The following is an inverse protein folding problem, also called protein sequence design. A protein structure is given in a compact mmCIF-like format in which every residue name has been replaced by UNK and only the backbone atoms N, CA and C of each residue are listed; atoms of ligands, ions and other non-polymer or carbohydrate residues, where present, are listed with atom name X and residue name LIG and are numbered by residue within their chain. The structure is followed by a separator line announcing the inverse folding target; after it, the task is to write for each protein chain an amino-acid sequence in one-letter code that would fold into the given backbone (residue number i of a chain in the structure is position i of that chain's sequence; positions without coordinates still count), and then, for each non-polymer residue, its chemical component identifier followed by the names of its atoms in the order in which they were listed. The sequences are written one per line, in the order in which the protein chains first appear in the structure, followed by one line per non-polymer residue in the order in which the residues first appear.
data_IF_581832323066
#
_entry.id   IF_581832323066
#
_cell.length_a   1.000
_cell.length_b   1.000
_cell.length_c   1.000
_cell.angle_alpha   90.00
_cell.angle_beta   90.00
_cell.angle_gamma   90.00
#
_symmetry.space_group_name_H-M   'P 1'
#
loop_
_entity.id
_entity.type
_entity.pdbx_description
1 polymer ?
#
# COMPACT_ATOMS: atom_id res chain seq x y z
N UNK A 1 31.12 -5.00 6.19
CA UNK A 1 30.35 -4.95 7.49
C UNK A 1 30.92 -3.84 8.19
N UNK A 2 31.95 -3.41 8.55
CA UNK A 2 32.21 -2.18 9.25
C UNK A 2 31.27 -0.84 8.56
N UNK A 3 31.14 -0.91 7.96
CA UNK A 3 30.97 0.18 7.07
C UNK A 3 29.13 0.51 7.34
N UNK A 4 28.28 -0.81 7.11
CA UNK A 4 27.02 -1.01 7.49
C UNK A 4 26.61 -0.87 8.99
N UNK A 5 27.30 -1.35 9.72
CA UNK A 5 27.56 -1.33 11.20
C UNK A 5 27.88 0.66 11.35
N UNK A 6 28.51 0.90 10.82
CA UNK A 6 28.68 2.32 11.45
C UNK A 6 27.71 3.21 11.02
N UNK A 7 26.85 2.95 9.44
CA UNK A 7 25.40 3.92 9.05
C UNK A 7 24.28 3.11 9.87
N UNK A 8 24.30 2.00 10.21
CA UNK A 8 23.33 1.55 11.00
C UNK A 8 23.35 1.84 12.90
N UNK A 9 24.21 2.57 13.54
CA UNK A 9 24.62 2.83 14.93
C UNK A 9 24.01 4.72 14.18
N UNK A 10 24.56 5.24 13.32
CA UNK A 10 23.50 6.47 13.28
C UNK A 10 22.50 6.85 12.67
N UNK A 11 21.19 5.72 11.69
CA UNK A 11 20.20 5.86 12.11
C UNK A 11 19.23 4.89 13.20
N UNK A 12 20.02 4.37 14.10
CA UNK A 12 19.48 3.42 15.07
C UNK A 12 18.96 2.56 14.57
N UNK A 13 19.25 1.43 13.50
CA UNK A 13 19.01 0.43 12.94
C UNK A 13 19.43 -0.76 12.91
N UNK A 14 19.07 -1.98 12.95
CA UNK A 14 19.99 -3.20 12.89
C UNK A 14 20.52 -3.37 11.61
N UNK A 15 21.88 -3.17 11.29
CA UNK A 15 22.25 -3.92 10.26
C UNK A 15 22.94 -5.38 9.94
N UNK A 16 22.34 -6.10 9.03
CA UNK A 16 23.26 -7.23 8.93
C UNK A 16 23.52 -7.19 7.42
N UNK A 17 24.94 -7.28 7.39
CA UNK A 17 25.56 -7.02 5.79
C UNK A 17 26.32 -8.81 5.59
N UNK A 18 26.91 -8.57 3.82
CA UNK A 18 27.59 -9.58 3.49
C UNK A 18 26.49 -10.65 3.27
N UNK A 19 25.21 -10.63 3.17
CA UNK A 19 24.06 -11.51 3.00
C UNK A 19 24.22 -12.37 1.78
N UNK A 20 24.45 -13.68 1.73
CA UNK A 20 23.82 -14.23 0.24
C UNK A 20 22.57 -13.98 -0.38
N UNK A 21 22.11 -14.21 -1.40
CA UNK A 21 20.86 -14.71 -1.68
C UNK A 21 19.93 -15.52 -0.80
N UNK A 22 20.75 -16.43 -0.68
CA UNK A 22 19.87 -17.84 0.03
C UNK A 22 19.41 -16.78 1.91
N UNK A 23 20.58 -16.77 2.38
CA UNK A 23 20.92 -16.35 4.05
C UNK A 23 19.76 -15.08 3.55
N UNK A 24 19.81 -13.98 2.69
CA UNK A 24 18.41 -12.91 2.96
C UNK A 24 17.45 -13.57 2.97
N UNK A 25 17.17 -14.83 1.62
CA UNK A 25 15.59 -15.26 1.98
C UNK A 25 15.23 -15.55 3.08
N UNK A 26 16.12 -16.78 3.83
CA UNK A 26 16.17 -17.06 5.46
C UNK A 26 15.95 -16.10 6.12
N UNK A 27 16.51 -15.29 5.88
CA UNK A 27 16.20 -14.18 7.19
C UNK A 27 14.68 -13.09 6.82
N UNK A 28 14.31 -12.98 5.76
CA UNK A 28 12.89 -12.57 5.44
C UNK A 28 11.85 -13.08 6.24
N UNK A 29 12.36 -14.89 5.69
CA UNK A 29 11.19 -16.03 6.25
C UNK A 29 11.23 -15.59 8.09
N UNK A 30 12.63 -15.33 8.42
CA UNK A 30 12.49 -15.51 9.68
C UNK A 30 11.48 -14.06 10.57
N UNK A 31 12.12 -12.92 9.71
CA UNK A 31 11.00 -11.51 10.33
C UNK A 31 9.53 -11.87 9.86
N UNK A 32 9.47 -12.56 8.69
CA UNK A 32 8.08 -13.03 8.50
C UNK A 32 7.34 -13.74 9.83
N UNK A 33 7.75 -14.72 10.25
CA UNK A 33 7.02 -15.61 11.36
C UNK A 33 6.92 -14.53 12.41
N UNK A 34 7.70 -13.38 12.97
CA UNK A 34 7.26 -12.63 13.72
C UNK A 34 6.44 -11.75 13.45
N UNK A 35 6.43 -10.95 12.61
CA UNK A 35 5.26 -9.61 11.69
C UNK A 35 5.97 -9.84 10.57
N UNK A 36 4.58 -8.86 10.12
CA UNK A 36 4.73 -8.37 8.41
C UNK A 36 6.09 -7.43 8.33
N UNK A 37 6.81 -7.95 6.69
CA UNK A 37 7.75 -7.76 6.14
C UNK A 37 7.61 -7.28 5.10
N UNK A 38 7.96 -5.55 4.58
CA UNK A 38 8.27 -5.00 3.72
C UNK A 38 9.73 -4.98 3.32
N UNK A 39 10.13 -6.16 1.92
CA UNK A 39 11.08 -6.00 1.78
C UNK A 39 11.33 -5.18 0.25
N UNK A 40 12.52 -4.30 0.14
CA UNK A 40 13.32 -3.30 -0.43
C UNK A 40 14.56 -4.12 -1.27
N UNK A 41 13.68 -4.01 -2.99
CA UNK A 41 15.27 -4.16 -3.25
C UNK A 41 15.89 -4.03 -5.00
N UNK A 42 17.22 -3.93 -5.64
CA UNK A 42 16.64 -3.07 -6.76
C UNK A 42 17.44 -4.07 -8.22
N UNK A 43 17.33 -5.44 -7.42
CA UNK A 43 17.42 -6.29 -8.51
C UNK A 43 17.38 -7.91 -8.31
N UNK A 44 18.02 -8.58 -9.29
CA UNK A 44 18.55 -9.81 -9.98
C UNK A 44 18.33 -10.95 -7.99
N UNK A 45 19.15 -10.55 -7.18
CA UNK A 45 19.65 -11.26 -6.45
C UNK A 45 18.55 -11.28 -5.18
N UNK A 46 17.81 -10.12 -5.22
CA UNK A 46 17.10 -9.51 -4.49
C UNK A 46 15.59 -10.64 -4.61
N UNK A 47 15.39 -10.94 -6.29
CA UNK A 47 13.63 -11.47 -6.40
C UNK A 47 13.32 -12.63 -5.40
N UNK A 48 13.82 -13.66 -4.91
CA UNK A 48 13.36 -14.49 -4.22
C UNK A 48 13.01 -14.24 -2.70
N UNK A 49 13.78 -13.03 -2.14
CA UNK A 49 13.54 -12.27 -1.20
C UNK A 49 12.50 -11.34 -1.20
N UNK A 50 12.25 -10.57 -2.44
CA UNK A 50 10.73 -9.63 -2.41
C UNK A 50 9.85 -10.73 -2.36
N UNK A 51 9.82 -12.21 -2.99
CA UNK A 51 8.93 -12.89 -3.14
C UNK A 51 8.30 -13.14 -1.79
N UNK A 52 9.32 -14.09 -1.29
CA UNK A 52 8.78 -13.98 0.37
C UNK A 52 8.61 -13.68 1.41
N UNK A 53 8.38 -12.20 1.16
CA UNK A 53 8.44 -10.93 2.07
C UNK A 53 6.15 -10.84 2.24
N UNK A 54 6.27 -10.12 2.87
CA UNK A 54 4.94 -9.63 2.96
C UNK A 54 4.06 -8.62 2.14
N UNK A 55 5.17 -7.56 1.58
CA UNK A 55 5.73 -7.13 0.14
C UNK A 55 6.30 -6.74 0.14
N UNK A 56 6.63 -6.98 -1.59
CA UNK A 56 8.18 -7.06 -2.19
C UNK A 56 7.85 -5.78 -3.02
N UNK A 57 9.13 -4.55 -2.59
CA UNK A 57 9.14 -3.39 -3.47
C UNK A 57 10.43 -3.29 -4.24
N UNK A 58 10.06 -3.23 -5.99
CA UNK A 58 10.81 -3.04 -6.78
C UNK A 58 11.86 -1.64 -6.28
N UNK A 59 12.96 -1.63 -6.79
CA UNK A 59 13.56 0.03 -6.78
C UNK A 59 13.66 0.26 -8.34
N UNK A 60 13.89 1.53 -8.90
CA UNK A 60 14.19 2.32 -10.02
C UNK A 60 14.75 1.08 -10.83
N UNK A 61 15.88 1.59 -11.50
CA UNK A 61 16.14 0.51 -12.80
C UNK A 61 16.07 -1.23 -12.16
N UNK A 62 15.18 -1.66 -11.00
CA UNK A 62 15.67 -2.94 -11.40
C UNK A 62 15.05 -3.76 -12.68
N UNK A 63 15.73 -4.94 -12.40
CA UNK A 63 15.23 -6.06 -13.35
C UNK A 63 13.79 -6.07 -14.08
N UNK A 64 13.32 -6.79 -15.30
CA UNK A 64 12.11 -6.91 -15.44
C UNK A 64 11.83 -8.10 -14.76
N UNK A 65 13.37 -9.03 -14.06
CA UNK A 65 12.34 -10.07 -13.42
C UNK A 65 11.95 -9.29 -11.70
N UNK A 66 12.81 -8.90 -11.05
CA UNK A 66 12.92 -7.68 -10.10
C UNK A 66 10.94 -7.14 -9.90
N UNK A 67 10.65 -6.12 -11.36
CA UNK A 67 9.70 -5.91 -11.35
C UNK A 67 8.11 -6.88 -11.70
N UNK A 68 8.86 -7.64 -11.76
CA UNK A 68 7.44 -8.91 -12.41
C UNK A 68 7.18 -9.91 -11.09
N UNK A 69 8.37 -9.56 -9.72
CA UNK A 69 8.19 -10.65 -8.69
C UNK A 69 7.49 -9.88 -7.17
N UNK A 70 7.62 -8.26 -7.40
CA UNK A 70 7.42 -7.54 -6.44
C UNK A 70 5.94 -6.80 -6.44
N UNK A 71 5.45 -6.87 -5.33
CA UNK A 71 4.01 -6.18 -5.22
C UNK A 71 3.46 -4.88 -5.78
N UNK A 72 5.01 -3.94 -6.17
CA UNK A 72 5.26 -2.74 -5.62
C UNK A 72 6.30 -2.36 -6.49
N UNK A 73 6.13 -0.93 -7.56
CA UNK A 73 7.51 -0.62 -8.04
C UNK A 73 7.61 0.84 -8.03
N UNK A 74 8.83 1.37 -7.43
CA UNK A 74 9.46 2.40 -7.35
C UNK A 74 10.49 2.98 -8.29
N UNK A 75 9.69 3.68 -9.26
CA UNK A 75 10.46 4.36 -10.40
C UNK A 75 11.63 5.20 -10.43
N UNK A 76 11.82 5.88 -8.76
CA UNK A 76 13.24 6.35 -9.00
C UNK A 76 13.84 5.76 -7.99
N UNK A 77 15.33 5.91 -7.96
CA UNK A 77 16.10 5.19 -7.02
C UNK A 77 16.22 6.12 -5.86
N UNK A 78 14.86 6.36 -4.86
CA UNK A 78 14.92 7.30 -4.10
C UNK A 78 14.23 6.42 -3.00
N UNK A 79 14.78 6.36 -1.83
CA UNK A 79 14.61 5.55 -0.64
C UNK A 79 13.55 6.70 0.18
N UNK A 80 13.44 7.65 -0.20
CA UNK A 80 12.15 8.56 0.08
C UNK A 80 11.00 7.91 -0.65
N UNK A 81 11.55 7.68 -1.65
CA UNK A 81 9.48 6.60 -2.52
C UNK A 81 9.18 5.88 -1.26
N UNK A 82 9.94 4.98 -0.99
CA UNK A 82 8.97 4.06 -0.01
C UNK A 82 8.33 4.91 1.34
N UNK A 83 9.01 5.72 1.12
CA UNK A 83 8.06 6.46 2.52
C UNK A 83 6.48 7.54 1.94
N UNK A 84 6.55 7.48 0.67
CA UNK A 84 5.33 8.02 0.08
C UNK A 84 4.80 7.25 -0.05
N UNK A 85 5.66 5.96 -1.04
CA UNK A 85 4.23 4.56 -1.00
C UNK A 85 3.40 4.15 0.01
N UNK A 86 4.37 4.12 1.06
CA UNK A 86 3.92 4.28 2.62
C UNK A 86 2.73 4.96 2.55
N UNK A 87 2.91 6.19 2.79
CA UNK A 87 2.15 7.41 2.91
C UNK A 87 0.62 7.53 1.81
N UNK A 88 1.61 7.10 0.59
CA UNK A 88 -0.31 6.72 -0.47
C UNK A 88 -1.05 5.80 0.13
N UNK A 89 -0.25 4.14 0.04
CA UNK A 89 -1.32 3.51 0.41
C UNK A 89 -2.16 3.54 1.66
N UNK A 90 -2.02 4.05 2.72
CA UNK A 90 -2.92 5.01 4.25
C UNK A 90 -4.11 5.40 3.33
N UNK A 91 -3.48 6.56 2.73
CA UNK A 91 -4.16 7.61 2.36
C UNK A 91 -5.69 6.66 1.28
N UNK A 92 -5.09 6.00 0.56
CA UNK A 92 -5.82 5.22 -0.54
C UNK A 92 -6.57 4.09 1.02
N UNK A 93 -5.95 3.77 1.56
CA UNK A 93 -6.84 3.25 2.55
C UNK A 93 -7.65 3.42 3.25
N UNK A 94 -7.46 4.87 4.06
CA UNK A 94 -8.46 5.62 4.49
C UNK A 94 -9.28 6.33 3.21
N UNK A 95 -9.30 6.25 1.71
CA UNK A 95 -9.84 6.98 1.39
C UNK A 95 -11.42 5.22 0.82
N UNK A 96 -10.48 4.41 0.37
CA UNK A 96 -11.68 2.96 0.89
C UNK A 96 -12.55 2.88 2.14
N UNK A 97 -12.25 3.55 3.16
CA UNK A 97 -13.01 2.89 4.00
C UNK A 97 -14.32 4.04 3.74
N UNK A 98 -13.92 5.11 3.65
CA UNK A 98 -14.73 6.49 3.80
C UNK A 98 -15.71 6.05 2.65
N UNK A 99 -15.53 5.18 1.44
CA UNK A 99 -16.17 5.16 0.47
C UNK A 99 -17.23 3.89 0.94
N UNK A 100 -16.68 3.30 1.43
CA UNK A 100 -17.19 1.95 1.54
C UNK A 100 -18.75 2.41 2.82
N UNK A 101 -18.17 3.31 3.69
CA UNK A 101 -19.03 3.90 4.90
C UNK A 101 -20.27 4.63 4.04
N UNK A 102 -19.74 5.28 3.42
CA UNK A 102 -20.70 6.38 2.44
C UNK A 102 -22.10 5.46 1.62
N UNK A 103 -21.18 4.31 1.01
CA UNK A 103 -22.48 3.55 0.21
C UNK A 103 -22.99 2.72 1.02
N UNK A 104 -22.35 2.07 2.16
CA UNK A 104 -23.53 1.40 2.87
C UNK A 104 -24.29 1.93 3.87
N UNK A 105 -24.00 3.14 4.66
CA UNK A 105 -24.74 4.21 5.32
C UNK A 105 -25.78 4.46 4.07
N UNK A 106 -25.53 4.50 3.22
CA UNK A 106 -26.89 5.36 2.07
C UNK A 106 -27.42 4.32 2.07
N UNK A 107 -27.24 2.85 1.85
CA UNK A 107 -28.35 2.12 1.45
C UNK A 107 -29.03 1.59 2.59
N UNK A 108 -27.86 2.03 4.18
CA UNK A 108 -28.97 1.45 5.13
C UNK A 108 -30.03 2.38 5.62
N UNK A 109 -29.87 4.00 5.17
CA UNK A 109 -30.83 4.88 4.88
C UNK A 109 -32.00 4.60 3.96
N UNK A 110 -31.69 4.04 2.87
CA UNK A 110 -32.38 3.37 1.94
C UNK A 110 -33.45 2.46 2.44
N UNK A 111 -32.86 1.66 2.76
CA UNK A 111 -33.54 0.67 3.40
C UNK A 111 -34.53 0.41 4.10
N UNK A 112 -34.09 1.32 5.30
CA UNK A 112 -34.95 1.80 6.66
C UNK A 112 -36.35 2.59 5.86
N UNK A 113 -36.20 3.77 5.11
CA UNK A 113 -37.15 4.40 4.65
C UNK A 113 -37.91 3.90 3.55
N UNK A 114 -37.24 2.85 3.09
CA UNK A 114 -38.37 2.05 2.03
C UNK A 114 -38.68 1.01 2.95
N UNK A 115 -38.70 0.23 4.16
CA UNK A 115 -39.65 -0.35 5.20
C UNK A 115 -40.42 0.25 5.57
N UNK A 116 -40.67 1.69 5.50
CA UNK A 116 -41.67 2.55 6.77
C UNK A 116 -42.34 3.10 5.41
N UNK A 117 -42.42 3.03 4.26
CA UNK A 117 -43.58 2.93 2.99
C UNK A 117 -42.71 4.18 2.52
N UNK A 118 -41.82 5.11 2.89
CA UNK A 118 -41.74 6.41 2.52
C UNK A 118 -41.28 6.63 1.15
N UNK A 119 -40.35 5.54 0.78
CA UNK A 119 -39.18 5.76 -0.37
C UNK A 119 -39.97 5.42 -1.95
N UNK A 120 -40.02 6.02 -2.50
CA UNK A 120 -40.76 5.96 -4.18
C UNK A 120 -39.76 5.47 -4.75
N UNK A 121 -39.63 4.87 -6.16
CA UNK A 121 -38.61 3.77 -6.67
C UNK A 121 -37.77 4.78 -7.60
N UNK A 122 -38.24 6.27 -7.88
CA UNK A 122 -37.18 7.09 -8.39
C UNK A 122 -36.53 7.60 -6.63
N UNK A 123 -37.21 7.98 -5.64
CA UNK A 123 -36.32 8.02 -4.64
C UNK A 123 -35.12 7.46 -4.57
N UNK A 124 -35.13 6.12 -4.56
CA UNK A 124 -33.99 4.86 -4.71
C UNK A 124 -33.38 4.79 -5.85
N UNK A 125 -33.79 5.27 -6.77
CA UNK A 125 -32.53 5.39 -8.20
C UNK A 125 -31.91 6.60 -8.09
N UNK A 126 -32.40 7.96 -7.69
CA UNK A 126 -31.42 9.23 -7.73
C UNK A 126 -30.61 8.74 -6.31
N UNK A 127 -31.34 8.38 -5.33
CA UNK A 127 -29.78 8.27 -4.43
C UNK A 127 -28.81 6.82 -4.47
N UNK A 128 -29.00 5.94 -5.50
CA UNK A 128 -28.20 4.53 -5.83
C UNK A 128 -27.21 5.71 -7.12
N UNK A 129 -27.74 6.59 -8.05
CA UNK A 129 -26.94 7.33 -8.65
C UNK A 129 -26.00 8.21 -8.20
N UNK A 130 -27.14 8.84 -7.16
CA UNK A 130 -25.90 9.41 -5.85
C UNK A 130 -25.11 9.84 -5.48
N UNK A 131 -25.14 8.36 -4.83
CA UNK A 131 -23.95 7.42 -4.05
C UNK A 131 -23.07 7.15 -4.92
N UNK A 132 -23.35 6.46 -5.91
CA UNK A 132 -22.24 6.62 -7.04
C UNK A 132 -21.28 7.68 -7.34
N UNK A 133 -22.15 8.53 -7.68
CA UNK A 133 -21.31 10.12 -8.21
C UNK A 133 -20.24 10.85 -6.80
N UNK A 134 -21.07 10.55 -5.43
CA UNK A 134 -20.19 10.99 -4.56
C UNK A 134 -19.10 9.98 -4.48
N UNK A 135 -18.85 8.69 -4.02
CA UNK A 135 -18.11 7.82 -3.78
C UNK A 135 -16.84 8.13 -4.95
N UNK A 136 -17.02 7.93 -6.22
CA UNK A 136 -16.97 8.36 -7.35
C UNK A 136 -15.89 9.79 -6.73
N UNK A 137 -16.62 11.04 -6.79
CA UNK A 137 -15.88 12.27 -6.81
C UNK A 137 -15.04 12.02 -5.04
N UNK A 138 -15.33 11.31 -4.25
CA UNK A 138 -14.19 11.01 -3.54
C UNK A 138 -13.20 10.43 -3.38
N UNK A 139 -13.54 9.07 -4.62
CA UNK A 139 -12.11 8.67 -4.39
C UNK A 139 -11.28 9.53 -5.77
N UNK A 140 -11.42 10.02 -6.83
CA UNK A 140 -11.17 11.37 -7.25
C UNK A 140 -10.08 12.46 -6.65
N UNK A 141 -10.02 12.45 -5.18
CA UNK A 141 -9.45 13.31 -4.49
C UNK A 141 -8.44 12.57 -4.06
N UNK A 142 -8.10 11.48 -4.46
CA UNK A 142 -6.67 10.58 -4.37
C UNK A 142 -5.38 11.46 -5.65
N UNK A 143 -6.04 11.90 -6.80
CA UNK A 143 -5.56 12.67 -7.34
C UNK A 143 -5.10 13.54 -7.74
N UNK A 144 -5.29 14.28 -6.11
CA UNK A 144 -4.81 15.58 -5.75
C UNK A 144 -4.05 15.18 -4.78
N UNK A 145 -3.75 13.97 -3.86
CA UNK A 145 -3.14 13.77 -2.84
C UNK A 145 -1.59 13.97 -3.50
N UNK A 146 -1.01 14.92 -2.35
CA UNK A 146 0.70 15.08 -2.74
C UNK A 146 0.98 14.35 -1.09
N UNK A 147 2.56 13.65 -1.34
CA UNK A 147 3.53 13.55 -0.18
C UNK A 147 3.85 14.95 0.49
N UNK A 148 3.17 15.04 1.63
CA UNK A 148 3.38 15.98 2.69
C UNK A 148 5.30 16.20 2.85
N UNK A 149 5.96 16.93 2.28
CA UNK A 149 7.79 17.60 2.51
C UNK A 149 7.34 17.79 4.07
N UNK A 150 7.94 16.68 5.39
CA UNK A 150 8.15 16.75 6.72
C UNK A 150 9.78 16.44 6.16
#
# INVERSE_FOLDING_TARGET
VRTAQAIAGQLGIEARAELLPDAKLTEIRRLKAVSPVAMVGDGINDAPALAAASVGIAMGGGTDVALETADAALLNDRAHGVAELIALSQATLGNIWQNISIALGLKAVFLATSLLGVTTLWMAILADTGATVLVTANALRLLRWRASES
#
